data_IF_739365497819
#
_entry.id   IF_739365497819
#
_cell.length_a   1.000
_cell.length_b   1.000
_cell.length_c   1.000
_cell.angle_alpha   90.00
_cell.angle_beta   90.00
_cell.angle_gamma   90.00
#
_symmetry.space_group_name_H-M   'P 1'
#
loop_
_entity.id
_entity.type
_entity.pdbx_description
1 polymer ?
#
# COMPACT_ATOMS: atom_id res chain seq x y z
N UNK A 1 10.95 -2.80 12.13
CA UNK A 1 11.51 -3.06 10.11
C UNK A 1 9.76 -3.45 10.12
N UNK A 2 9.46 -2.92 8.91
CA UNK A 2 8.03 -3.69 8.03
C UNK A 2 8.55 -4.96 7.09
N UNK A 3 8.55 -6.18 7.29
CA UNK A 3 8.94 -6.63 6.14
C UNK A 3 8.51 -8.32 6.81
N UNK A 4 8.76 -9.21 6.01
CA UNK A 4 8.40 -10.93 5.91
C UNK A 4 6.91 -10.74 5.37
N UNK A 5 6.19 -11.75 5.60
CA UNK A 5 4.58 -12.33 5.70
C UNK A 5 3.35 -11.03 5.92
N UNK A 6 3.24 -10.45 4.97
CA UNK A 6 2.05 -9.21 4.82
C UNK A 6 1.45 -9.19 4.19
N UNK A 7 -0.19 -9.40 4.53
CA UNK A 7 -1.42 -10.02 3.92
C UNK A 7 -2.06 -8.78 3.77
N UNK A 8 -2.28 -9.57 2.14
CA UNK A 8 -3.33 -8.22 1.60
C UNK A 8 -5.11 -9.00 1.74
N UNK A 9 -5.18 -7.83 3.25
CA UNK A 9 -6.53 -8.18 4.09
C UNK A 9 -7.46 -7.96 3.04
N UNK A 10 -7.92 -8.85 2.84
CA UNK A 10 -9.83 -8.67 2.54
C UNK A 10 -10.43 -8.02 3.22
N UNK A 11 -11.56 -7.50 2.39
CA UNK A 11 -12.76 -6.63 3.50
C UNK A 11 -14.15 -7.11 3.10
N UNK A 12 -14.00 -7.88 4.53
CA UNK A 12 -15.23 -9.22 4.40
C UNK A 12 -16.86 -8.07 3.83
N UNK A 13 -17.54 -8.22 3.88
CA UNK A 13 -19.13 -8.15 3.51
C UNK A 13 -20.00 -8.83 4.09
N UNK A 14 -21.38 -8.49 4.18
CA UNK A 14 -22.52 -9.09 4.88
C UNK A 14 -23.30 -9.67 3.08
N UNK A 15 -24.23 -10.09 2.78
CA UNK A 15 -24.74 -10.30 1.46
C UNK A 15 -25.62 -9.81 0.99
N UNK A 16 -25.38 -8.05 1.42
CA UNK A 16 -26.11 -7.17 1.23
C UNK A 16 -24.72 -5.87 0.27
N UNK A 17 -23.87 -6.65 0.79
CA UNK A 17 -22.35 -5.87 0.56
C UNK A 17 -21.87 -4.52 1.18
N UNK A 18 -22.86 -4.41 2.75
CA UNK A 18 -22.24 -3.75 3.71
C UNK A 18 -21.35 -4.54 4.28
N UNK A 19 -20.24 -3.74 5.03
CA UNK A 19 -19.05 -4.02 6.10
C UNK A 19 -19.28 -5.11 6.87
N UNK A 20 -18.57 -6.13 7.02
CA UNK A 20 -19.44 -7.00 8.23
C UNK A 20 -17.72 -7.13 8.96
N UNK A 21 -18.22 -6.06 10.22
CA UNK A 21 -17.00 -5.91 11.07
C UNK A 21 -16.97 -7.39 12.02
N UNK A 22 -17.55 -8.12 12.38
CA UNK A 22 -17.23 -9.27 13.66
C UNK A 22 -16.54 -9.92 12.22
N UNK A 23 -16.67 -10.57 10.81
CA UNK A 23 -15.99 -10.86 10.29
C UNK A 23 -14.09 -10.64 10.27
N UNK A 24 -13.97 -8.72 9.86
CA UNK A 24 -13.45 -8.27 9.84
C UNK A 24 -12.55 -8.79 11.55
N UNK A 25 -12.74 -8.11 12.48
CA UNK A 25 -12.03 -8.58 13.64
C UNK A 25 -11.63 -9.94 13.82
N UNK A 26 -12.30 -11.34 13.14
CA UNK A 26 -11.93 -12.59 13.59
C UNK A 26 -10.32 -12.55 12.38
N UNK A 27 -10.73 -11.76 11.34
CA UNK A 27 -9.48 -12.33 10.15
C UNK A 27 -8.28 -11.46 10.93
N UNK A 28 -8.43 -10.01 11.38
CA UNK A 28 -7.41 -10.00 12.30
C UNK A 28 -7.07 -10.62 13.56
N UNK A 29 -7.88 -10.89 14.54
CA UNK A 29 -7.32 -11.74 15.61
C UNK A 29 -6.68 -13.33 15.19
N UNK A 30 -7.09 -13.37 13.95
CA UNK A 30 -6.64 -14.96 12.81
C UNK A 30 -5.28 -14.32 12.89
N UNK A 31 -5.04 -13.06 12.03
CA UNK A 31 -3.59 -13.05 11.80
C UNK A 31 -2.62 -12.71 12.98
N UNK A 32 -3.34 -12.41 14.10
CA UNK A 32 -2.39 -12.04 15.09
C UNK A 32 -1.72 -13.45 15.90
N UNK A 33 -2.90 -14.06 15.53
CA UNK A 33 -2.33 -15.49 16.17
C UNK A 33 -1.48 -16.40 15.61
N UNK A 34 -1.68 -16.43 13.95
CA UNK A 34 -0.52 -16.99 13.13
C UNK A 34 0.36 -16.65 12.73
N UNK A 35 0.81 -15.71 13.70
CA UNK A 35 2.12 -15.10 12.96
C UNK A 35 2.48 -14.03 12.34
N UNK A 36 1.63 -13.37 11.46
CA UNK A 36 1.66 -12.48 10.31
C UNK A 36 2.66 -11.37 10.81
N UNK A 37 3.48 -10.89 9.97
CA UNK A 37 4.08 -9.94 10.48
C UNK A 37 3.67 -8.49 9.94
N UNK A 38 2.61 -8.12 9.37
CA UNK A 38 1.62 -7.26 9.25
C UNK A 38 0.43 -7.08 7.90
N UNK A 39 0.01 -6.51 8.11
CA UNK A 39 -1.78 -6.18 7.46
C UNK A 39 -1.38 -4.87 6.68
N UNK A 40 -2.07 -5.52 5.52
CA UNK A 40 -2.50 -4.14 4.44
C UNK A 40 -4.06 -4.42 4.64
N UNK A 41 -3.99 -3.34 4.83
CA UNK A 41 -5.62 -2.63 5.41
C UNK A 41 -6.35 -2.11 3.61
N UNK A 42 -7.29 -2.43 3.10
CA UNK A 42 -7.56 -2.20 2.02
C UNK A 42 -6.46 -1.75 1.20
N UNK A 43 -6.22 -2.48 0.62
CA UNK A 43 -5.48 -2.96 -0.46
C UNK A 43 -6.21 -3.23 -1.95
N UNK A 44 -5.52 -3.64 -2.80
CA UNK A 44 -6.23 -4.42 -4.57
C UNK A 44 -7.10 -5.69 -3.85
N UNK A 45 -6.86 -6.03 -2.68
CA UNK A 45 -7.24 -7.48 -2.55
C UNK A 45 -8.62 -6.94 -1.42
N UNK A 46 -8.76 -5.57 -0.84
CA UNK A 46 -9.42 -5.16 0.15
C UNK A 46 -10.45 -4.12 -0.42
N UNK A 47 -10.42 -4.61 -1.75
CA UNK A 47 -11.56 -3.63 -2.28
C UNK A 47 -11.49 -2.40 -2.13
N UNK A 48 -10.13 -1.56 -2.53
CA UNK A 48 -10.03 -0.09 -1.77
C UNK A 48 -11.21 0.51 -3.42
N UNK A 49 -11.09 -0.27 -4.75
CA UNK A 49 -12.03 0.99 -5.72
C UNK A 49 -13.28 0.39 -5.47
N UNK A 50 -14.28 0.07 -4.44
CA UNK A 50 -15.48 -0.55 -3.94
C UNK A 50 -16.29 0.41 -2.52
N UNK A 51 -14.85 0.82 -2.15
CA UNK A 51 -15.16 1.30 -0.39
C UNK A 51 -15.15 2.76 -0.67
N UNK A 52 -16.39 3.85 -0.39
CA UNK A 52 -16.32 4.97 -0.41
C UNK A 52 -14.86 5.16 0.76
N UNK A 53 -14.96 6.93 0.58
CA UNK A 53 -13.59 7.29 1.70
C UNK A 53 -14.14 6.88 2.93
N UNK A 54 -15.29 6.83 3.61
CA UNK A 54 -15.69 7.22 4.76
C UNK A 54 -15.18 5.36 5.30
N UNK A 55 -16.25 4.70 4.55
CA UNK A 55 -15.71 3.15 5.04
C UNK A 55 -14.04 2.90 4.69
N UNK A 56 -13.62 2.77 3.83
CA UNK A 56 -11.88 3.10 3.45
C UNK A 56 -11.75 3.36 4.73
N UNK A 57 -11.47 4.79 5.24
CA UNK A 57 -10.53 4.93 6.16
C UNK A 57 -11.19 4.09 7.72
N UNK A 58 -12.49 4.33 7.61
CA UNK A 58 -13.18 3.27 9.38
C UNK A 58 -12.69 2.06 9.02
N UNK A 59 -12.30 1.04 7.73
CA UNK A 59 -11.69 -0.12 7.77
C UNK A 59 -10.55 -0.16 8.62
N UNK A 60 -9.59 1.11 8.21
CA UNK A 60 -8.38 1.36 8.72
C UNK A 60 -8.32 1.22 9.99
N UNK A 61 -9.40 2.86 10.71
CA UNK A 61 -9.17 3.06 12.06
C UNK A 61 -9.48 1.76 12.42
N UNK A 62 -10.48 0.72 12.07
CA UNK A 62 -10.67 -0.55 13.24
C UNK A 62 -9.73 -1.66 13.25
N UNK A 63 -9.09 -2.01 12.04
CA UNK A 63 -7.84 -2.82 12.30
C UNK A 63 -6.64 -2.15 12.78
N UNK A 64 -6.15 -0.61 12.74
CA UNK A 64 -5.11 -0.59 13.53
C UNK A 64 -5.76 0.03 14.99
N UNK A 65 -6.96 -0.04 15.72
CA UNK A 65 -7.44 -0.24 17.09
C UNK A 65 -7.24 -1.57 17.28
N UNK A 66 -7.60 -2.63 16.83
CA UNK A 66 -7.53 -3.49 16.82
C UNK A 66 -6.05 -4.08 16.96
N UNK A 67 -5.53 -4.24 16.18
CA UNK A 67 -4.07 -4.54 16.20
C UNK A 67 -3.20 -3.74 17.36
N UNK A 68 -3.56 -2.93 17.87
CA UNK A 68 -2.89 -2.08 18.85
C UNK A 68 -1.40 -2.06 19.43
N UNK A 69 -0.49 -2.14 17.81
CA UNK A 69 0.77 -1.89 17.95
C UNK A 69 1.46 -3.52 17.86
N UNK A 70 0.63 -4.41 18.01
CA UNK A 70 1.19 -5.84 18.08
C UNK A 70 2.45 -5.84 16.98
N UNK A 71 1.56 -5.78 15.43
CA UNK A 71 2.38 -5.54 14.13
C UNK A 71 1.81 -4.54 13.61
N UNK A 72 2.77 -4.29 12.31
CA UNK A 72 2.52 -2.84 11.32
C UNK A 72 0.87 -2.66 11.31
N UNK A 73 0.49 -1.79 10.60
CA UNK A 73 -0.88 -1.71 9.58
C UNK A 73 -0.31 -0.82 8.50
N UNK A 74 -0.58 -1.58 6.83
CA UNK A 74 0.23 -0.76 6.26
C UNK A 74 -1.42 -0.16 5.47
N UNK A 75 -1.94 0.78 5.16
CA UNK A 75 -3.22 1.42 4.64
C UNK A 75 -3.01 1.22 2.93
N UNK A 76 -3.86 1.02 2.02
CA UNK A 76 -3.82 1.24 0.66
C UNK A 76 -4.27 2.33 0.58
N UNK A 77 -3.37 3.54 0.27
CA UNK A 77 -3.71 5.32 -0.15
C UNK A 77 -3.36 5.63 -1.52
N UNK A 78 -3.35 4.65 -2.47
CA UNK A 78 -2.75 4.82 -3.82
C UNK A 78 -4.18 5.62 -4.51
N UNK A 79 -4.25 6.37 -5.05
CA UNK A 79 -5.15 7.11 -6.17
C UNK A 79 -4.76 7.19 -7.54
N UNK A 80 -5.37 7.47 -8.64
CA UNK A 80 -5.17 8.17 -9.83
C UNK A 80 -5.26 9.78 -9.73
N UNK A 81 -5.53 10.27 -8.79
CA UNK A 81 -5.39 11.57 -8.98
C UNK A 81 -4.36 11.92 -7.37
N UNK A 82 -3.51 12.82 -7.77
CA UNK A 82 -2.44 13.42 -6.76
C UNK A 82 -2.86 13.87 -5.22
N UNK A 83 -3.83 14.81 -5.59
CA UNK A 83 -4.91 15.25 -4.47
C UNK A 83 -5.32 14.24 -3.56
N UNK A 84 -6.21 13.29 -4.05
CA UNK A 84 -7.03 12.44 -3.64
C UNK A 84 -6.24 10.97 -2.89
N UNK A 85 -4.95 10.98 -3.44
CA UNK A 85 -3.98 9.93 -2.87
C UNK A 85 -3.37 10.59 -1.57
N UNK A 86 -3.00 12.33 -1.40
CA UNK A 86 -3.00 12.78 -0.23
C UNK A 86 -3.92 13.12 0.70
N UNK A 87 -4.97 12.95 0.47
CA UNK A 87 -6.27 12.92 1.41
C UNK A 87 -6.32 12.08 1.59
N UNK A 88 -6.10 10.80 1.05
CA UNK A 88 -6.11 9.44 1.56
C UNK A 88 -5.17 9.03 2.64
N UNK A 89 -3.62 9.55 2.56
CA UNK A 89 -2.80 9.50 2.92
C UNK A 89 -2.42 10.27 4.46
N UNK A 90 -3.19 11.77 4.11
CA UNK A 90 -3.31 12.26 5.71
C UNK A 90 -4.78 11.38 6.72
N UNK A 91 -5.68 10.80 5.67
CA UNK A 91 -6.49 10.62 6.60
C UNK A 91 -5.98 8.80 7.31
N UNK A 92 -5.02 8.10 6.58
CA UNK A 92 -4.94 6.89 6.94
C UNK A 92 -3.58 7.46 8.37
N UNK A 93 -2.88 8.08 8.20
CA UNK A 93 -2.04 8.36 8.76
C UNK A 93 -2.40 9.01 10.27
N UNK A 94 -3.78 10.14 10.13
CA UNK A 94 -5.13 10.43 11.46
C UNK A 94 -5.21 8.48 12.09
N UNK A 95 -5.52 7.87 10.87
CA UNK A 95 -6.40 6.90 11.79
C UNK A 95 -5.16 6.02 12.47
N UNK A 96 -3.94 6.01 12.39
CA UNK A 96 -3.00 5.73 13.07
C UNK A 96 -1.97 4.60 12.23
N UNK A 97 -2.08 4.14 11.18
CA UNK A 97 -1.49 3.93 10.29
C UNK A 97 0.10 3.69 10.25
N UNK A 98 0.36 2.76 10.29
CA UNK A 98 2.50 2.98 10.34
C UNK A 98 3.20 3.11 9.03
N UNK A 99 2.41 2.53 7.85
CA UNK A 99 2.71 3.34 6.41
C UNK A 99 1.43 3.06 5.42
N UNK A 100 2.28 3.45 4.63
CA UNK A 100 1.03 3.59 3.45
C UNK A 100 1.42 2.90 2.13
N UNK A 101 0.75 1.97 1.14
CA UNK A 101 1.00 1.34 0.19
C UNK A 101 0.23 2.38 -1.07
N UNK A 102 0.92 2.81 -2.45
CA UNK A 102 0.62 3.78 -2.87
C UNK A 102 0.55 2.77 -4.42
N UNK A 103 -0.65 2.29 -5.10
CA UNK A 103 -0.37 2.07 -6.42
C UNK A 103 -0.38 3.17 -7.12
N UNK A 104 0.21 2.73 -8.41
CA UNK A 104 0.60 3.88 -9.39
C UNK A 104 -0.58 4.40 -9.99
N UNK A 105 -0.70 5.08 -10.35
CA UNK A 105 -2.16 6.10 -11.02
C UNK A 105 -2.97 5.16 -12.56
N UNK A 106 -3.69 4.13 -12.23
CA UNK A 106 -4.57 3.61 -12.96
C UNK A 106 -5.44 4.36 -13.93
N UNK A 107 -5.65 3.74 -15.10
CA UNK A 107 -6.41 4.26 -16.22
C UNK A 107 -5.93 5.83 -16.69
N UNK A 108 -5.52 6.58 -16.12
CA UNK A 108 -5.07 7.63 -16.69
C UNK A 108 -3.60 7.69 -17.46
N UNK A 109 -2.56 6.63 -17.23
CA UNK A 109 -1.19 6.29 -17.53
C UNK A 109 -0.27 7.63 -17.64
N UNK A 110 0.38 8.06 -15.94
CA UNK A 110 0.69 9.18 -16.11
C UNK A 110 2.47 8.77 -17.05
N UNK A 111 3.69 9.55 -17.57
CA UNK A 111 4.60 9.29 -17.61
C UNK A 111 5.25 8.98 -16.33
N UNK A 112 6.54 8.41 -16.64
CA UNK A 112 7.37 8.52 -15.77
C UNK A 112 7.96 9.58 -14.79
N UNK A 113 8.02 10.87 -15.33
CA UNK A 113 8.13 11.90 -14.56
C UNK A 113 6.96 12.07 -13.95
N UNK A 114 5.76 11.99 -14.45
CA UNK A 114 4.50 12.02 -14.24
C UNK A 114 4.22 11.17 -12.46
N UNK A 115 4.58 9.68 -13.01
CA UNK A 115 4.81 9.09 -11.44
C UNK A 115 6.09 9.62 -10.16
N UNK A 116 7.08 10.59 -11.15
CA UNK A 116 7.94 10.76 -9.91
C UNK A 116 7.38 12.10 -9.11
N UNK A 117 6.56 13.04 -9.66
CA UNK A 117 6.02 13.84 -9.50
C UNK A 117 4.71 13.71 -8.12
N UNK A 118 3.96 12.59 -8.84
CA UNK A 118 2.75 11.87 -7.81
C UNK A 118 3.65 11.62 -6.54
N UNK A 119 4.27 10.78 -7.01
CA UNK A 119 4.43 9.90 -5.51
C UNK A 119 5.43 10.92 -4.53
N UNK A 120 6.53 11.98 -5.34
CA UNK A 120 7.30 12.86 -4.48
C UNK A 120 6.44 13.99 -3.88
N UNK A 121 5.22 14.83 -4.29
CA UNK A 121 4.58 15.58 -3.90
C UNK A 121 3.35 14.65 -2.53
N UNK A 122 2.98 13.55 -3.10
CA UNK A 122 2.35 12.59 -2.13
C UNK A 122 3.43 12.52 -0.24
N UNK A 123 4.85 12.36 -0.86
CA UNK A 123 5.60 11.85 0.19
C UNK A 123 5.90 13.64 0.97
N UNK A 124 6.22 14.49 0.62
CA UNK A 124 6.24 15.45 1.04
C UNK A 124 4.97 15.83 1.63
N UNK A 125 4.28 16.00 1.23
CA UNK A 125 2.63 16.26 1.63
C UNK A 125 2.44 15.72 3.28
N UNK A 126 2.21 14.34 3.24
CA UNK A 126 2.40 13.66 4.36
C UNK A 126 3.37 12.72 4.99
N UNK A 127 4.10 12.89 6.02
CA UNK A 127 5.39 12.22 7.02
C UNK A 127 4.52 11.14 7.28
N UNK A 128 4.57 10.12 6.80
CA UNK A 128 4.20 9.08 7.32
C UNK A 128 5.28 7.56 6.19
N UNK A 129 5.62 6.73 6.08
CA UNK A 129 6.49 5.99 5.55
C UNK A 129 5.44 5.46 4.49
N UNK A 130 5.93 5.30 2.82
CA UNK A 130 5.72 5.08 2.22
C UNK A 130 6.03 4.24 1.33
N UNK A 131 5.30 3.10 1.09
CA UNK A 131 5.54 2.13 0.05
C UNK A 131 4.99 1.91 -1.52
N UNK A 132 5.99 2.49 -2.26
CA UNK A 132 5.44 2.09 -3.73
C UNK A 132 4.56 0.57 -4.11
N UNK A 133 3.84 1.03 -5.12
CA UNK A 133 3.27 -0.32 -5.35
C UNK A 133 3.24 -0.53 -7.49
N UNK A 134 3.91 -1.13 -7.46
CA UNK A 134 3.91 -1.40 -9.08
C UNK A 134 3.01 -3.05 -9.42
N UNK A 135 1.92 -2.59 -10.30
CA UNK A 135 1.05 -3.57 -10.83
C UNK A 135 0.89 -3.38 -12.54
N UNK A 136 1.63 -3.47 -13.42
CA UNK A 136 1.14 -2.93 -15.01
C UNK A 136 -0.39 -3.54 -14.88
N UNK A 137 -0.14 -4.95 -15.11
CA UNK A 137 -1.22 -5.58 -15.37
C UNK A 137 -3.07 -5.39 -14.85
N UNK A 138 -2.75 -4.37 -13.61
CA UNK A 138 -4.02 -3.68 -13.36
C UNK A 138 -4.27 -2.00 -13.78
N UNK A 139 -3.23 -1.36 -13.60
CA UNK A 139 -3.14 0.19 -14.21
C UNK A 139 -3.00 0.39 -15.09
N UNK A 140 -2.43 -0.68 -16.35
CA UNK A 140 -2.36 -0.54 -17.51
C UNK A 140 -0.74 0.53 -17.78
N UNK A 141 -0.05 1.38 -16.45
CA UNK A 141 1.03 2.06 -16.28
C UNK A 141 2.46 1.17 -15.52
N UNK A 142 3.53 0.95 -16.26
CA UNK A 142 4.31 0.28 -15.95
C UNK A 142 5.80 1.30 -15.10
N UNK A 143 5.89 1.27 -13.88
CA UNK A 143 6.99 2.10 -13.12
C UNK A 143 8.58 1.62 -12.78
N UNK A 144 9.04 2.18 -14.24
CA UNK A 144 10.30 1.29 -14.56
C UNK A 144 11.51 1.54 -13.38
N UNK A 145 12.47 0.73 -13.31
CA UNK A 145 13.65 0.80 -12.16
C UNK A 145 14.08 2.11 -11.82
N UNK A 146 14.13 2.76 -13.09
CA UNK A 146 14.97 4.07 -12.68
C UNK A 146 14.09 5.19 -12.38
N UNK A 147 12.71 4.96 -12.19
CA UNK A 147 11.83 6.03 -11.26
C UNK A 147 11.68 5.73 -9.92
N UNK A 148 12.10 4.12 -9.67
CA UNK A 148 11.80 3.87 -8.09
C UNK A 148 13.29 4.16 -7.93
N UNK A 149 14.38 4.09 -8.07
CA UNK A 149 15.83 4.72 -7.76
C UNK A 149 15.62 5.81 -7.39
N UNK A 150 15.01 6.95 -8.43
CA UNK A 150 14.73 8.50 -8.01
C UNK A 150 13.78 8.39 -6.95
N UNK A 151 12.70 7.68 -6.75
CA UNK A 151 11.97 7.88 -5.79
C UNK A 151 12.44 7.32 -4.05
N UNK A 152 13.40 6.46 -4.60
CA UNK A 152 14.42 5.54 -3.31
C UNK A 152 14.99 6.92 -2.93
N UNK A 153 15.75 7.46 -3.44
CA UNK A 153 16.34 8.95 -2.41
C UNK A 153 15.47 10.24 -1.39
N UNK A 154 14.05 9.84 -1.64
CA UNK A 154 12.56 10.42 -1.08
C UNK A 154 12.76 10.32 0.06
N UNK A 155 12.89 10.76 1.36
CA UNK A 155 13.39 10.39 2.66
C UNK A 155 12.26 9.76 3.30
N UNK A 156 10.84 9.59 3.23
CA UNK A 156 9.97 8.69 3.59
C UNK A 156 9.54 7.85 2.76
N UNK A 157 9.88 7.83 1.24
CA UNK A 157 9.76 6.28 0.30
C UNK A 157 10.24 5.30 0.86
N UNK A 158 10.25 4.42 1.26
CA UNK A 158 11.00 3.16 2.11
C UNK A 158 10.85 1.97 1.41
N UNK A 159 10.20 1.90 0.13
CA UNK A 159 10.22 0.34 -0.32
C UNK A 159 9.26 0.41 -1.57
N UNK A 160 9.41 -0.76 -2.14
CA UNK A 160 8.48 -0.89 -2.56
C UNK A 160 7.41 -2.19 -3.43
N UNK A 161 6.37 -2.52 -3.28
CA UNK A 161 6.05 -3.69 -3.75
C UNK A 161 5.95 -3.97 -5.09
N UNK A 162 6.63 -5.14 -5.66
CA UNK A 162 6.81 -5.55 -7.10
C UNK A 162 6.05 -6.40 -7.72
N UNK A 163 4.73 -6.70 -8.13
CA UNK A 163 3.95 -7.46 -8.59
C UNK A 163 3.94 -7.70 -10.35
N UNK A 164 5.16 -7.20 -10.94
CA UNK A 164 5.48 -7.89 -12.63
C UNK A 164 5.57 -9.30 -12.36
N UNK A 165 5.54 -10.02 -11.20
CA UNK A 165 6.38 -11.44 -11.28
C UNK A 165 7.89 -11.17 -11.94
N UNK A 166 8.63 -11.02 -12.30
CA UNK A 166 9.66 -10.08 -13.25
C UNK A 166 10.76 -10.26 -12.12
N UNK A 167 11.49 -11.58 -12.00
CA UNK A 167 12.68 -11.79 -11.20
C UNK A 167 13.93 -10.69 -11.45
N UNK A 168 14.06 -10.68 -12.63
CA UNK A 168 15.10 -9.97 -13.32
C UNK A 168 14.81 -8.35 -13.38
N UNK A 169 13.42 -8.00 -13.03
CA UNK A 169 13.58 -6.69 -12.70
C UNK A 169 13.50 -6.52 -11.01
N UNK A 170 13.09 -7.04 -10.15
CA UNK A 170 13.46 -6.94 -9.07
C UNK A 170 14.77 -6.95 -8.33
N UNK A 171 15.99 -8.00 -9.33
CA UNK A 171 17.45 -7.15 -9.28
C UNK A 171 17.77 -6.18 -9.56
N UNK A 172 17.32 -5.75 -10.53
CA UNK A 172 17.57 -3.68 -11.22
C UNK A 172 17.27 -3.33 -10.62
N UNK A 173 16.13 -3.17 -9.85
CA UNK A 173 15.64 -2.12 -8.52
C UNK A 173 17.16 -2.30 -7.19
N UNK A 174 16.97 -3.56 -6.71
CA UNK A 174 18.02 -3.91 -5.44
C UNK A 174 18.96 -3.31 -6.02
N UNK A 175 19.96 -3.76 -7.50
CA UNK A 175 20.74 -3.02 -7.49
C UNK A 175 21.32 -1.65 -8.05
N UNK A 176 20.45 -0.94 -7.87
CA UNK A 176 19.58 0.65 -7.88
C UNK A 176 19.49 1.49 -6.84
N UNK A 177 19.12 0.67 -5.92
CA UNK A 177 18.71 1.54 -4.55
C UNK A 177 19.52 1.49 -3.14
N UNK A 178 19.58 2.01 -2.36
CA UNK A 178 20.14 1.81 -1.22
C UNK A 178 19.91 0.30 -0.38
N UNK A 179 20.81 0.16 0.44
CA UNK A 179 20.10 -1.25 0.97
C UNK A 179 19.16 -0.89 1.92
N UNK A 180 19.13 -0.08 2.58
CA UNK A 180 17.93 0.44 3.10
C UNK A 180 16.07 0.35 2.88
N UNK A 181 16.42 0.54 1.42
CA UNK A 181 15.09 0.28 0.67
C UNK A 181 14.68 -0.92 0.24
N UNK A 182 13.00 -1.33 0.71
CA UNK A 182 12.84 -2.41 0.60
C UNK A 182 12.01 -2.96 -0.41
N UNK A 183 12.38 -3.97 -0.59
CA UNK A 183 11.72 -4.76 -2.05
C UNK A 183 10.96 -5.88 -1.51
N UNK A 184 9.65 -5.99 -1.47
CA UNK A 184 8.43 -6.86 -1.54
C UNK A 184 8.07 -7.52 -3.14
N UNK A 185 8.02 -8.88 -2.85
CA UNK A 185 6.91 -9.14 -3.80
C UNK A 185 5.72 -8.79 -3.73
N UNK A 186 4.90 -8.58 -4.93
CA UNK A 186 3.49 -8.80 -5.56
C UNK A 186 2.74 -9.95 -6.01
N UNK A 187 3.68 -11.11 -5.94
CA UNK A 187 3.17 -12.06 -6.80
C UNK A 187 3.41 -13.48 -6.03
N UNK A 188 2.56 -14.19 -5.64
CA UNK A 188 2.77 -15.41 -5.01
C UNK A 188 3.62 -16.65 -5.77
N UNK A 189 3.38 -17.01 -6.54
CA UNK A 189 3.70 -17.60 -7.91
C UNK A 189 5.18 -18.15 -8.03
#
# INVERSE_FOLDING_TARGET
MIAGSMVALVTPMDAQGRLDWDSLSKLVDFHLQEGTNAIVAVGTTGESATLDVSEHIEVIRRVVAQVAGRIPVIAGTGANSTREAVELTTNAKTAGADACLLVTPYYNKPTQEGLFQHFSHIANAVDIPQILYNVPGRTACDMLPETVARLSAVKNIIGIKEATGNLQRAKDILASVSSDFLVYSGDDA
#
